data_IF_881420644009
#
_entry.id   IF_881420644009
#
_cell.length_a   1.000
_cell.length_b   1.000
_cell.length_c   1.000
_cell.angle_alpha   90.00
_cell.angle_beta   90.00
_cell.angle_gamma   90.00
#
_symmetry.space_group_name_H-M   'P 1'
#
loop_
_entity.id
_entity.type
_entity.pdbx_description
1 polymer ?
#
# COMPACT_ATOMS: atom_id res chain seq x y z
N UNK A 1 23.29 -8.30 31.65
CA UNK A 1 22.52 -6.96 31.36
C UNK A 1 22.83 -6.94 29.94
N UNK A 2 22.34 -7.82 28.94
CA UNK A 2 22.47 -7.44 27.80
C UNK A 2 21.73 -6.21 27.16
N UNK A 3 21.90 -5.24 27.09
CA UNK A 3 21.93 -4.22 25.99
C UNK A 3 21.03 -5.20 24.73
N UNK A 4 19.84 -4.87 24.57
CA UNK A 4 19.14 -5.37 23.09
C UNK A 4 19.71 -4.78 21.80
N UNK A 5 20.65 -5.35 20.84
CA UNK A 5 20.71 -4.64 19.99
C UNK A 5 19.36 -3.49 19.29
N UNK A 6 20.38 -2.42 19.11
CA UNK A 6 18.61 -1.50 18.62
C UNK A 6 18.66 -1.97 17.20
N UNK A 7 16.95 -2.96 17.06
CA UNK A 7 16.04 -2.65 16.16
C UNK A 7 16.65 -2.24 14.88
N UNK A 8 17.46 -3.22 13.93
CA UNK A 8 17.29 -2.45 12.60
C UNK A 8 15.84 -1.58 12.06
N UNK A 9 15.72 -0.72 11.66
CA UNK A 9 14.99 0.21 11.27
C UNK A 9 14.40 -0.48 9.85
N UNK A 10 13.11 -1.48 10.66
CA UNK A 10 12.84 -2.31 9.61
C UNK A 10 12.21 -1.34 8.68
N UNK A 11 12.76 -1.35 7.38
CA UNK A 11 12.45 -0.73 6.51
C UNK A 11 10.69 -1.28 5.83
N UNK A 12 9.58 -0.35 5.86
CA UNK A 12 8.16 -0.03 5.68
C UNK A 12 8.03 -0.38 4.42
N UNK A 13 7.22 -1.83 4.02
CA UNK A 13 6.82 -1.92 2.52
C UNK A 13 6.00 -1.43 2.40
N UNK A 14 5.38 -0.56 1.40
CA UNK A 14 4.22 0.19 1.00
C UNK A 14 3.75 -0.28 -0.20
N UNK A 15 2.60 -0.58 -0.47
CA UNK A 15 2.05 -0.80 -2.24
C UNK A 15 1.26 -0.41 -2.25
N UNK A 16 1.08 0.36 -3.57
CA UNK A 16 -0.01 1.55 -3.51
C UNK A 16 -0.65 0.24 -5.07
N UNK A 17 -1.81 -0.33 -4.81
CA UNK A 17 -2.45 -0.99 -6.06
C UNK A 17 -3.98 0.17 -6.24
N UNK A 18 -3.75 0.05 -7.84
CA UNK A 18 -4.93 1.24 -9.19
C UNK A 18 -4.95 0.42 -10.30
N UNK A 19 -6.15 0.89 -10.61
CA UNK A 19 -6.76 0.91 -11.77
C UNK A 19 -6.28 1.81 -13.10
N UNK A 20 -6.47 2.25 -14.12
CA UNK A 20 -6.35 2.72 -14.96
C UNK A 20 -6.72 4.11 -14.96
N UNK A 21 -6.12 5.05 -14.63
CA UNK A 21 -6.45 6.42 -14.63
C UNK A 21 -7.16 6.77 -13.26
N UNK A 22 -6.70 6.35 -12.44
CA UNK A 22 -6.66 6.80 -11.01
C UNK A 22 -5.89 7.79 -10.52
N UNK A 23 -7.49 9.05 -10.14
CA UNK A 23 -7.12 10.61 -10.09
C UNK A 23 -5.78 10.99 -8.84
N UNK A 24 -6.32 9.94 -7.77
CA UNK A 24 -5.82 9.66 -6.60
C UNK A 24 -4.44 9.61 -6.52
N UNK A 25 -3.50 8.32 -7.22
CA UNK A 25 -2.39 7.81 -6.78
C UNK A 25 -1.14 8.79 -6.50
N UNK A 26 -0.89 9.49 -7.60
CA UNK A 26 0.17 10.72 -7.68
C UNK A 26 -0.51 11.63 -5.85
N UNK A 27 -1.42 12.01 -5.54
CA UNK A 27 -1.29 12.83 -4.46
C UNK A 27 -1.22 11.53 -3.25
N UNK A 28 -1.54 10.16 -3.25
CA UNK A 28 -1.55 9.30 -2.20
C UNK A 28 -0.20 8.90 -2.07
N UNK A 29 0.60 9.20 -3.44
CA UNK A 29 2.22 8.76 -2.82
C UNK A 29 3.09 9.97 -2.32
N UNK A 30 2.64 10.99 -2.70
CA UNK A 30 2.90 12.04 -2.31
C UNK A 30 3.04 12.15 -0.81
N UNK A 31 1.59 11.96 -0.29
CA UNK A 31 2.08 11.78 1.62
C UNK A 31 2.24 11.37 1.49
N UNK A 32 2.85 9.78 1.27
CA UNK A 32 3.34 8.79 1.88
C UNK A 32 4.55 9.32 2.40
N UNK A 33 5.51 9.75 0.89
CA UNK A 33 6.57 10.19 0.74
C UNK A 33 7.01 11.39 1.94
N UNK A 34 6.31 12.70 1.87
CA UNK A 34 5.90 13.34 2.86
C UNK A 34 6.27 12.68 4.80
N UNK A 35 5.14 11.94 4.63
CA UNK A 35 4.82 11.55 6.43
C UNK A 35 5.70 10.53 6.32
N UNK A 36 6.51 9.95 5.87
CA UNK A 36 7.79 8.72 5.74
C UNK A 36 9.21 9.77 5.88
N UNK A 37 9.21 10.56 5.29
CA UNK A 37 10.40 11.41 5.18
C UNK A 37 10.27 12.65 7.13
N UNK A 38 9.11 13.18 7.32
CA UNK A 38 8.85 13.70 8.67
C UNK A 38 9.29 12.56 9.85
N UNK A 39 8.89 11.77 9.53
CA UNK A 39 8.72 10.49 10.85
C UNK A 39 10.40 10.09 10.32
N UNK A 40 11.33 10.32 9.69
CA UNK A 40 12.39 9.56 9.43
C UNK A 40 12.32 8.25 9.44
N UNK A 41 11.51 7.93 8.88
CA UNK A 41 10.83 5.93 9.05
C UNK A 41 11.68 5.52 7.08
N UNK A 42 12.59 4.53 6.70
CA UNK A 42 12.38 4.32 5.84
C UNK A 42 11.63 3.16 5.30
N UNK A 43 10.97 3.80 3.92
CA UNK A 43 9.74 2.88 3.39
C UNK A 43 10.31 2.60 2.08
N UNK A 44 9.47 1.73 1.64
CA UNK A 44 9.83 1.03 -0.27
C UNK A 44 8.66 1.20 -0.55
N UNK A 45 8.69 2.10 -1.36
CA UNK A 45 6.77 2.26 -2.31
C UNK A 45 6.58 1.51 -3.37
N UNK A 46 5.71 0.96 -3.45
CA UNK A 46 5.81 -0.08 -5.37
C UNK A 46 4.64 0.56 -5.50
N UNK A 47 3.97 0.34 -6.49
CA UNK A 47 2.98 0.97 -7.52
C UNK A 47 2.70 -0.25 -8.28
N UNK A 48 1.38 -0.81 -8.19
CA UNK A 48 1.06 -2.04 -9.43
C UNK A 48 -0.16 -1.43 -9.79
N UNK A 49 -0.17 -1.88 -11.45
CA UNK A 49 -1.48 -1.43 -11.70
C UNK A 49 -2.25 -2.96 -11.76
N UNK A 50 -3.55 -2.99 -11.41
CA UNK A 50 -4.77 -4.15 -11.49
C UNK A 50 -5.36 -3.66 -12.63
N UNK A 51 -5.23 -4.46 -13.96
CA UNK A 51 -5.68 -4.19 -15.19
C UNK A 51 -6.59 -5.22 -15.41
N UNK A 52 -6.90 -6.43 -14.72
CA UNK A 52 -7.97 -7.41 -15.26
C UNK A 52 -8.81 -7.78 -14.13
N UNK A 53 -10.10 -8.31 -14.08
CA UNK A 53 -11.01 -8.22 -12.92
C UNK A 53 -10.58 -10.02 -12.11
N UNK A 54 -9.49 -11.12 -12.92
CA UNK A 54 -8.59 -11.85 -12.07
C UNK A 54 -7.27 -11.68 -10.92
N UNK A 55 -7.09 -10.21 -11.88
CA UNK A 55 -6.01 -10.04 -10.92
C UNK A 55 -6.46 -9.07 -9.56
N UNK A 56 -7.83 -8.47 -9.83
CA UNK A 56 -8.16 -7.50 -9.19
C UNK A 56 -8.98 -8.67 -7.92
N UNK A 57 -9.50 -9.87 -8.14
CA UNK A 57 -10.15 -11.04 -7.20
C UNK A 57 -8.78 -11.72 -6.43
N UNK A 58 -7.55 -12.10 -7.23
CA UNK A 58 -6.30 -12.74 -7.07
C UNK A 58 -5.81 -11.47 -5.50
N UNK A 59 -5.73 -10.30 -5.59
CA UNK A 59 -5.19 -9.16 -5.09
C UNK A 59 -5.80 -8.75 -4.18
N UNK A 60 -7.44 -9.44 -3.92
CA UNK A 60 -8.13 -8.95 -3.11
C UNK A 60 -8.13 -7.59 -3.42
N UNK A 61 -8.09 -6.75 -4.30
CA UNK A 61 -8.55 -5.40 -4.42
C UNK A 61 -10.00 -5.12 -4.31
N UNK A 62 -10.13 -4.05 -3.65
CA UNK A 62 -11.31 -3.75 -3.28
C UNK A 62 -11.64 -2.44 -4.54
N UNK A 63 -10.71 -1.44 -4.63
CA UNK A 63 -10.62 -0.91 -5.42
C UNK A 63 -9.45 0.52 -4.97
N UNK A 64 -9.58 1.15 -6.33
CA UNK A 64 -8.50 2.80 -6.30
C UNK A 64 -8.51 3.53 -5.15
N UNK A 65 -7.50 3.98 -4.71
CA UNK A 65 -6.17 3.69 -4.52
C UNK A 65 -6.37 2.63 -3.44
N UNK A 66 -6.10 0.82 -3.25
CA UNK A 66 -6.01 0.25 -2.24
C UNK A 66 -4.15 0.64 -1.89
N UNK A 67 -4.15 0.88 -0.07
CA UNK A 67 -2.60 1.35 0.23
C UNK A 67 -2.84 0.13 1.20
N UNK A 68 -1.33 -0.75 0.93
CA UNK A 68 -1.00 -1.88 2.00
C UNK A 68 0.11 -1.34 2.69
N UNK A 69 0.35 -1.93 3.41
CA UNK A 69 1.44 -1.66 4.79
C UNK A 69 1.67 -3.28 4.76
N UNK A 70 3.10 -3.53 3.99
CA UNK A 70 3.45 -4.66 4.77
C UNK A 70 3.11 -5.92 4.53
N UNK A 71 2.12 -6.31 3.43
CA UNK A 71 1.11 -7.02 3.11
C UNK A 71 -0.46 -6.87 3.91
N UNK A 72 -0.64 -6.11 4.26
CA UNK A 72 -1.70 -5.44 5.02
C UNK A 72 -2.59 -4.01 4.56
N UNK A 73 -3.75 -4.40 3.86
CA UNK A 73 -4.67 -2.89 3.37
C UNK A 73 -5.07 -2.51 4.83
N UNK A 74 -4.80 -0.82 4.30
CA UNK A 74 -4.93 0.02 5.49
C UNK A 74 -6.23 -0.01 6.05
N UNK A 75 -7.56 0.01 5.25
CA UNK A 75 -8.63 0.24 5.44
C UNK A 75 -9.33 -1.52 5.78
N UNK A 76 -9.20 -2.37 5.67
CA UNK A 76 -8.97 -3.35 6.40
C UNK A 76 -9.23 -4.36 4.74
N UNK A 77 -9.10 -5.63 5.00
CA UNK A 77 -9.36 -6.75 3.49
C UNK A 77 -11.28 -6.68 3.78
N UNK A 78 -11.87 -5.73 3.01
CA UNK A 78 -13.13 -5.29 2.96
C UNK A 78 -13.54 -7.04 2.85
N UNK A 79 -14.73 -7.44 3.71
CA UNK A 79 -15.88 -8.89 3.66
C UNK A 79 -16.67 -8.52 2.89
N UNK A 80 -16.17 -9.10 1.77
CA UNK A 80 -17.15 -9.33 0.26
C UNK A 80 -17.31 -7.76 -0.93
N UNK A 81 -16.10 -7.11 -0.83
CA UNK A 81 -16.88 -6.27 -1.16
C UNK A 81 -16.68 -6.95 -2.96
N UNK A 82 -17.51 -6.70 -4.22
CA UNK A 82 -17.01 -6.90 -5.37
C UNK A 82 -16.25 -6.39 -6.27
N UNK A 83 -14.99 -7.42 -5.93
CA UNK A 83 -13.73 -7.24 -6.57
C UNK A 83 -13.59 -6.43 -8.06
N UNK A 84 -13.50 -4.90 -8.29
CA UNK A 84 -14.06 -4.50 -9.47
C UNK A 84 -13.40 -3.38 -9.63
N UNK A 85 -12.57 -3.21 -10.95
CA UNK A 85 -11.95 -2.23 -12.05
C UNK A 85 -12.74 -0.80 -11.56
N UNK A 86 -13.70 -0.89 -10.83
CA UNK A 86 -14.24 0.47 -11.03
C UNK A 86 -13.49 2.25 -11.00
#
# INVERSE_FOLDING_TARGET
MSLGKPADPQVVEIELLYSAGCPALPQSRALIEKVSRELSLPVIIREKLVSTEEEARVLKFPGSTTIRVNGRDLEGEAEQAAYSLG
#
